data_IF_435620091283
#
_entry.id   IF_435620091283
#
_cell.length_a   1.000
_cell.length_b   1.000
_cell.length_c   1.000
_cell.angle_alpha   90.00
_cell.angle_beta   90.00
_cell.angle_gamma   90.00
#
_symmetry.space_group_name_H-M   'P 1'
#
loop_
_entity.id
_entity.type
_entity.pdbx_description
1 polymer ?
#
# COMPACT_ATOMS: atom_id res chain seq x y z
N UNK A 1 13.50 -26.07 -12.03
CA UNK A 1 12.55 -27.10 -11.31
C UNK A 1 11.21 -26.34 -11.56
N UNK A 2 10.90 -27.49 -12.37
CA UNK A 2 9.58 -27.01 -12.26
C UNK A 2 8.43 -27.40 -10.92
N UNK A 3 8.10 -26.44 -10.45
CA UNK A 3 7.04 -26.90 -8.87
C UNK A 3 5.71 -26.96 -9.98
N UNK A 4 5.29 -28.42 -9.78
CA UNK A 4 4.51 -29.60 -10.65
C UNK A 4 3.36 -28.79 -9.20
N UNK A 5 2.22 -27.57 -9.04
CA UNK A 5 1.42 -27.91 -8.08
C UNK A 5 0.41 -28.92 -7.99
N UNK A 6 0.34 -29.40 -7.10
CA UNK A 6 -0.86 -30.16 -6.75
C UNK A 6 -2.20 -29.93 -6.82
N UNK A 7 -3.15 -30.76 -7.44
CA UNK A 7 -4.73 -30.44 -7.32
C UNK A 7 -5.41 -30.06 -6.38
N UNK A 8 -4.89 -30.68 -5.27
CA UNK A 8 -4.91 -30.21 -3.80
C UNK A 8 -4.66 -28.82 -3.86
N UNK A 9 -3.72 -28.43 -4.04
CA UNK A 9 -3.30 -27.03 -3.21
C UNK A 9 -4.18 -26.32 -4.16
N UNK A 10 -4.19 -26.30 -5.27
CA UNK A 10 -5.25 -25.66 -6.21
C UNK A 10 -6.96 -24.89 -5.72
N UNK A 11 -7.08 -26.42 -5.17
CA UNK A 11 -8.58 -26.04 -4.35
C UNK A 11 -8.14 -25.54 -3.20
N UNK A 12 -7.58 -25.87 -2.48
CA UNK A 12 -7.26 -25.19 -1.29
C UNK A 12 -7.15 -23.49 -1.66
N UNK A 13 -6.24 -22.71 -2.58
CA UNK A 13 -6.50 -21.51 -2.74
C UNK A 13 -7.60 -20.75 -3.30
N UNK A 14 -8.22 -21.19 -3.91
CA UNK A 14 -9.72 -21.27 -4.46
C UNK A 14 -10.50 -21.17 -3.45
N UNK A 15 -10.12 -21.88 -2.48
CA UNK A 15 -11.58 -22.05 -1.29
C UNK A 15 -11.45 -20.61 -0.40
N UNK A 16 -9.59 -20.33 0.25
CA UNK A 16 -9.09 -19.79 0.93
C UNK A 16 -9.47 -18.63 0.30
N UNK A 17 -9.46 -18.04 -1.18
CA UNK A 17 -9.32 -16.80 -1.97
C UNK A 17 -11.17 -16.43 -1.59
N UNK A 18 -11.74 -17.14 -1.89
CA UNK A 18 -13.52 -16.61 -1.99
C UNK A 18 -14.08 -17.41 -0.74
N UNK A 19 -13.16 -17.26 0.50
CA UNK A 19 -13.46 -16.83 1.60
C UNK A 19 -12.87 -15.75 2.14
N UNK A 20 -12.19 -14.83 1.47
CA UNK A 20 -11.22 -13.86 1.92
C UNK A 20 -12.35 -12.73 1.29
N UNK A 21 -12.63 -12.86 -0.50
CA UNK A 21 -13.41 -12.21 -0.77
C UNK A 21 -14.89 -12.04 0.00
N UNK A 22 -15.51 -13.14 0.21
CA UNK A 22 -16.60 -13.04 1.06
C UNK A 22 -16.39 -11.96 2.46
N UNK A 23 -15.41 -12.33 3.37
CA UNK A 23 -14.89 -11.52 4.05
C UNK A 23 -14.95 -9.77 3.53
N UNK A 24 -14.14 -9.69 2.78
CA UNK A 24 -14.17 -8.17 2.56
C UNK A 24 -15.15 -7.84 2.04
N UNK A 25 -16.03 -8.31 1.03
CA UNK A 25 -17.01 -7.37 0.80
C UNK A 25 -18.76 -7.50 2.38
N UNK A 26 -18.21 -8.30 2.65
CA UNK A 26 -19.40 -8.43 3.86
C UNK A 26 -18.81 -7.56 4.99
N UNK A 27 -17.57 -6.85 5.16
CA UNK A 27 -16.67 -5.45 6.31
C UNK A 27 -16.89 -4.42 5.37
N UNK A 28 -17.26 -4.54 3.88
CA UNK A 28 -17.67 -3.10 3.46
C UNK A 28 -19.39 -3.03 3.85
N UNK A 29 -19.63 -3.82 3.93
CA UNK A 29 -21.46 -4.19 3.95
C UNK A 29 -21.83 -4.06 4.71
N UNK A 30 -21.44 -3.84 6.30
CA UNK A 30 -22.14 -4.00 7.59
C UNK A 30 -20.70 -3.83 8.93
N UNK A 31 -19.76 -3.93 8.33
CA UNK A 31 -18.48 -3.44 9.36
C UNK A 31 -17.81 -4.90 9.85
N UNK A 32 -16.73 -5.02 9.89
CA UNK A 32 -16.37 -6.37 10.74
C UNK A 32 -16.86 -6.66 12.12
N UNK A 33 -16.75 -5.91 13.09
CA UNK A 33 -17.74 -6.43 13.78
C UNK A 33 -19.04 -7.13 13.94
N UNK A 34 -20.14 -6.60 12.75
CA UNK A 34 -21.02 -7.70 12.57
C UNK A 34 -21.00 -8.38 11.82
N UNK A 35 -19.94 -9.37 11.07
CA UNK A 35 -19.24 -10.18 10.50
C UNK A 35 -18.86 -11.54 11.28
N UNK A 36 -19.82 -12.41 10.78
CA UNK A 36 -19.82 -13.81 11.26
C UNK A 36 -19.31 -15.25 10.37
N UNK A 37 -18.92 -15.83 10.95
CA UNK A 37 -18.32 -16.98 10.03
C UNK A 37 -19.28 -17.71 9.21
N UNK A 38 -20.61 -17.60 10.13
CA UNK A 38 -21.94 -18.13 9.18
C UNK A 38 -22.35 -16.96 8.13
N UNK A 39 -22.07 -15.61 8.29
CA UNK A 39 -22.21 -15.35 7.09
C UNK A 39 -21.24 -14.91 5.82
N UNK A 40 -20.04 -15.42 5.95
CA UNK A 40 -18.72 -15.34 4.79
C UNK A 40 -19.27 -16.53 4.25
N UNK A 41 -19.31 -17.81 5.43
CA UNK A 41 -19.36 -19.35 4.75
C UNK A 41 -21.15 -19.23 3.46
N UNK A 42 -22.07 -18.78 3.69
CA UNK A 42 -23.08 -18.46 3.39
C UNK A 42 -22.66 -17.61 1.90
N UNK A 43 -22.00 -16.66 2.26
CA UNK A 43 -21.51 -15.84 0.92
C UNK A 43 -20.38 -16.72 -0.14
N UNK A 44 -20.00 -17.27 0.41
CA UNK A 44 -18.76 -18.02 -0.59
C UNK A 44 -19.10 -19.71 -1.13
N UNK A 45 -20.51 -20.05 -0.49
CA UNK A 45 -21.15 -20.73 -1.15
C UNK A 45 -20.34 -22.53 -0.18
N UNK A 46 -19.37 -22.09 1.07
CA UNK A 46 -19.25 -23.49 1.61
C UNK A 46 -19.69 -23.51 2.89
N UNK A 47 -18.92 -24.72 3.59
CA UNK A 47 -19.49 -25.16 4.76
C UNK A 47 -18.35 -24.73 6.07
N UNK A 48 -19.01 -24.71 7.30
CA UNK A 48 -18.35 -24.01 8.04
C UNK A 48 -16.85 -25.14 8.47
N UNK A 49 -17.27 -26.67 8.43
CA UNK A 49 -15.85 -26.73 8.12
C UNK A 49 -14.81 -26.80 7.64
N UNK A 50 -15.32 -26.41 6.35
CA UNK A 50 -14.30 -26.19 4.93
C UNK A 50 -13.55 -24.38 5.54
N UNK A 51 -14.33 -23.73 6.40
CA UNK A 51 -14.00 -22.50 6.72
C UNK A 51 -12.92 -22.63 7.87
N UNK A 52 -12.86 -23.81 8.52
CA UNK A 52 -12.23 -24.15 9.67
C UNK A 52 -10.92 -24.88 8.99
N UNK A 53 -11.06 -25.18 8.15
CA UNK A 53 -9.49 -25.95 7.27
C UNK A 53 -8.67 -24.53 7.00
N UNK A 54 -9.30 -23.42 6.81
CA UNK A 54 -8.00 -22.37 6.35
C UNK A 54 -7.88 -21.25 7.22
N UNK A 55 -8.96 -21.31 8.66
CA UNK A 55 -9.04 -20.37 9.51
C UNK A 55 -9.47 -20.80 10.88
N UNK A 56 -8.90 -20.90 12.09
CA UNK A 56 -9.29 -20.99 13.01
C UNK A 56 -10.59 -20.56 14.05
N UNK A 57 -10.43 -19.29 13.05
CA UNK A 57 -11.80 -18.38 13.69
C UNK A 57 -11.77 -17.12 12.84
N UNK A 58 -12.64 -16.12 13.30
CA UNK A 58 -13.21 -14.99 12.99
C UNK A 58 -11.44 -13.88 12.83
N UNK A 59 -10.83 -13.75 14.06
CA UNK A 59 -9.94 -12.79 14.40
C UNK A 59 -8.51 -13.22 13.36
N UNK A 60 -8.56 -14.53 13.16
CA UNK A 60 -7.30 -15.50 12.56
C UNK A 60 -7.42 -14.79 10.80
N UNK A 61 -8.77 -14.97 10.73
CA UNK A 61 -9.07 -14.39 8.71
C UNK A 61 -9.02 -13.12 8.86
N UNK A 62 -9.15 -12.24 10.22
CA UNK A 62 -8.99 -10.72 10.02
C UNK A 62 -7.20 -10.37 10.09
N UNK A 63 -6.52 -10.76 10.68
CA UNK A 63 -5.37 -10.65 10.74
C UNK A 63 -4.84 -11.00 10.02
N UNK A 64 -5.15 -12.28 8.98
CA UNK A 64 -4.53 -12.32 8.05
C UNK A 64 -5.05 -11.90 6.89
N UNK A 65 -6.22 -11.01 6.44
CA UNK A 65 -6.54 -10.16 5.73
C UNK A 65 -5.46 -9.10 5.50
N UNK A 66 -5.00 -8.51 6.83
CA UNK A 66 -3.87 -7.49 7.14
C UNK A 66 -2.43 -7.57 6.60
N UNK A 67 -2.46 -9.20 7.15
CA UNK A 67 -0.63 -9.63 6.94
C UNK A 67 -0.78 -9.73 5.34
N UNK A 68 -1.39 -10.25 4.87
CA UNK A 68 -1.49 -11.07 3.50
C UNK A 68 -1.00 -9.30 2.47
N UNK A 69 -2.35 -8.88 2.98
CA UNK A 69 -2.24 -6.96 2.15
C UNK A 69 -0.94 -6.33 2.14
N UNK A 70 -0.34 -6.50 3.32
CA UNK A 70 0.87 -5.55 3.90
C UNK A 70 2.19 -5.95 3.30
N UNK A 71 2.12 -7.59 3.48
CA UNK A 71 3.32 -8.19 2.64
C UNK A 71 3.13 -8.02 1.18
N UNK A 72 2.38 -7.84 0.56
CA UNK A 72 2.35 -7.65 -0.94
C UNK A 72 1.91 -6.19 -1.44
N UNK A 73 1.90 -5.43 -0.36
CA UNK A 73 2.38 -4.01 -0.74
C UNK A 73 4.13 -3.47 -0.71
N UNK A 74 4.06 -4.72 0.45
CA UNK A 74 5.92 -3.95 0.85
C UNK A 74 6.43 -4.87 -0.11
N UNK A 75 6.27 -5.90 -0.59
CA UNK A 75 6.60 -6.98 -1.95
C UNK A 75 6.89 -5.36 -3.20
N UNK A 76 5.28 -4.70 -3.33
CA UNK A 76 5.70 -4.17 -4.35
C UNK A 76 6.39 -2.59 -4.01
N UNK A 77 6.25 -2.09 -3.04
CA UNK A 77 7.47 -1.27 -2.81
C UNK A 77 8.83 -1.65 -2.91
N UNK A 78 9.13 -2.61 -2.83
CA UNK A 78 10.48 -3.24 -2.84
C UNK A 78 10.91 -3.57 -4.66
N UNK A 79 9.80 -3.91 -5.20
CA UNK A 79 10.12 -4.61 -6.95
C UNK A 79 10.75 -3.46 -7.77
N UNK A 80 10.98 -2.00 -7.97
CA UNK A 80 11.84 -1.41 -8.24
C UNK A 80 13.13 -1.29 -8.06
N UNK A 81 13.11 -1.72 -7.04
CA UNK A 81 15.20 -1.92 -6.53
C UNK A 81 15.62 -3.67 -6.55
N UNK A 82 15.01 -4.48 -6.89
CA UNK A 82 14.91 -5.75 -6.78
C UNK A 82 16.33 -6.71 -7.15
N UNK A 83 17.00 -5.63 -8.82
CA UNK A 83 17.55 -5.94 -9.56
C UNK A 83 19.02 -4.87 -9.70
N UNK A 84 18.69 -3.88 -8.67
CA UNK A 84 19.61 -2.87 -8.48
C UNK A 84 20.39 -3.14 -7.41
N UNK A 85 22.20 -2.83 -7.87
CA UNK A 85 23.06 -2.82 -6.94
C UNK A 85 23.23 -1.38 -6.42
N UNK A 86 22.80 -0.27 -6.79
CA UNK A 86 22.91 1.46 -6.40
C UNK A 86 22.04 2.01 -7.61
N UNK A 87 21.66 2.80 -6.25
CA UNK A 87 20.45 3.67 -7.17
C UNK A 87 20.87 5.52 -7.50
N UNK A 88 21.20 6.23 -8.23
CA UNK A 88 21.57 7.50 -8.13
C UNK A 88 20.08 8.34 -7.55
N UNK A 89 20.26 8.71 -6.76
CA UNK A 89 19.35 9.83 -5.81
C UNK A 89 19.58 11.21 -6.26
N UNK A 90 20.42 11.32 -7.15
CA UNK A 90 20.38 12.70 -8.45
C UNK A 90 20.15 12.44 -9.61
N UNK A 91 19.41 11.31 -9.84
CA UNK A 91 19.02 11.35 -11.01
C UNK A 91 17.51 10.35 -10.81
N UNK A 92 16.48 9.91 -12.05
CA UNK A 92 15.49 9.22 -11.93
C UNK A 92 15.40 8.19 -11.12
N UNK A 93 14.81 8.28 -9.90
CA UNK A 93 14.23 7.41 -8.88
C UNK A 93 13.87 6.08 -9.30
N UNK A 94 13.89 5.01 -9.10
CA UNK A 94 12.42 3.58 -9.28
C UNK A 94 11.35 4.17 -9.28
N UNK A 95 10.37 3.41 -10.23
CA UNK A 95 9.29 4.00 -9.94
C UNK A 95 8.77 3.65 -8.93
N UNK A 96 7.89 4.43 -8.38
CA UNK A 96 6.85 4.41 -7.06
C UNK A 96 5.52 3.66 -7.53
N UNK A 97 5.20 3.30 -8.78
CA UNK A 97 3.73 3.19 -9.77
C UNK A 97 3.38 1.23 -9.29
N UNK A 98 4.32 0.34 -8.76
CA UNK A 98 3.77 -0.91 -8.11
C UNK A 98 3.18 -0.81 -7.06
N UNK A 99 3.18 0.38 -6.14
CA UNK A 99 2.38 0.40 -4.94
C UNK A 99 1.56 0.83 -5.20
N UNK A 100 1.34 2.02 -6.10
CA UNK A 100 -0.28 2.08 -6.04
C UNK A 100 -0.62 1.35 -7.02
N UNK A 101 -0.81 0.68 -8.23
CA UNK A 101 -1.37 -0.80 -8.86
C UNK A 101 -1.83 -1.35 -8.30
N UNK A 102 -0.56 -2.13 -6.89
CA UNK A 102 -0.77 -3.19 -6.30
C UNK A 102 -2.14 -2.98 -5.23
N UNK A 103 -2.06 -1.51 -4.92
CA UNK A 103 -3.49 -0.94 -4.11
C UNK A 103 -4.56 -0.70 -4.95
N UNK A 104 -4.71 -0.50 -6.40
CA UNK A 104 -5.96 -0.79 -7.61
C UNK A 104 -6.38 -2.05 -7.12
N UNK A 105 -5.51 -2.55 -7.60
CA UNK A 105 -5.85 -4.35 -7.81
C UNK A 105 -6.65 -4.50 -6.69
N UNK A 106 -6.07 -4.63 -5.28
CA UNK A 106 -6.73 -4.77 -3.93
C UNK A 106 -7.21 -3.81 -3.38
N UNK A 107 -8.51 -2.82 -4.30
CA UNK A 107 -8.98 -2.03 -3.54
C UNK A 107 -10.04 -2.01 -2.52
N UNK A 108 -10.93 -2.64 -2.52
CA UNK A 108 -11.22 -3.35 -1.62
C UNK A 108 -11.14 -4.22 -0.52
N UNK A 109 -9.98 -4.86 -0.63
CA UNK A 109 -9.50 -5.44 0.90
C UNK A 109 -8.97 -3.88 1.79
N UNK A 110 -8.23 -3.04 0.96
CA UNK A 110 -7.26 -1.81 1.35
C UNK A 110 -8.63 -0.90 2.28
N UNK A 111 -9.95 -0.53 1.64
CA UNK A 111 -10.92 -0.11 2.10
C UNK A 111 -11.56 -0.82 3.13
N UNK A 112 -11.77 -2.14 3.16
CA UNK A 112 -11.83 -3.08 4.49
C UNK A 112 -11.45 -3.13 5.66
N UNK A 113 -9.71 -2.39 5.28
CA UNK A 113 -8.70 -2.67 6.00
C UNK A 113 -8.90 -1.32 7.16
N UNK A 114 -9.16 -0.19 6.07
CA UNK A 114 -9.29 1.20 6.39
C UNK A 114 -10.56 1.30 7.63
N UNK A 115 -11.24 0.43 7.57
CA UNK A 115 -12.19 0.61 8.31
C UNK A 115 -12.07 -0.14 9.54
N UNK A 116 -11.44 -1.05 9.64
CA UNK A 116 -10.56 -1.54 10.81
C UNK A 116 -10.14 -1.33 11.56
N UNK A 117 -8.94 -0.59 10.74
CA UNK A 117 -7.73 -0.18 11.79
C UNK A 117 -7.55 1.30 11.87
N UNK A 118 -7.38 2.30 12.51
CA UNK A 118 -7.01 3.41 12.27
C UNK A 118 -5.63 3.67 12.34
N UNK A 119 -5.03 2.92 12.53
CA UNK A 119 -3.60 2.79 12.56
C UNK A 119 -2.63 2.59 11.08
N UNK A 120 -3.90 2.66 9.97
CA UNK A 120 -3.05 1.72 8.75
C UNK A 120 -1.98 2.89 8.16
N UNK A 121 -2.13 3.59 8.28
CA UNK A 121 -0.52 4.90 7.65
C UNK A 121 0.66 4.37 8.39
N UNK A 122 0.17 4.30 9.82
CA UNK A 122 1.30 3.88 10.76
C UNK A 122 1.72 2.72 10.39
N UNK A 123 1.16 0.89 10.14
CA UNK A 123 1.75 0.12 9.76
C UNK A 123 1.95 -0.18 8.14
N UNK A 124 1.84 0.52 7.26
CA UNK A 124 2.43 0.69 6.31
C UNK A 124 3.30 1.64 6.27
N UNK A 125 3.72 3.11 6.80
CA UNK A 125 4.99 3.16 7.37
C UNK A 125 6.18 2.25 7.54
N UNK A 126 5.63 1.41 8.89
CA UNK A 126 6.52 0.52 9.67
C UNK A 126 7.17 -0.84 8.42
N UNK A 127 6.02 -1.06 8.09
CA UNK A 127 6.13 -2.11 6.24
C UNK A 127 7.73 -1.45 5.53
N UNK A 128 7.14 -0.35 4.93
CA UNK A 128 8.10 0.09 3.89
C UNK A 128 9.47 0.90 4.68
N UNK A 129 9.56 1.11 6.01
CA UNK A 129 10.67 1.40 6.36
C UNK A 129 11.58 0.13 6.91
N UNK A 130 10.74 -1.01 7.18
CA UNK A 130 11.76 -2.30 7.42
C UNK A 130 12.15 -2.74 5.86
N UNK A 131 11.41 -2.57 4.90
CA UNK A 131 12.16 -2.82 3.39
C UNK A 131 12.93 -2.28 3.19
N UNK A 132 13.28 -1.26 3.63
CA UNK A 132 14.03 -0.05 3.16
C UNK A 132 15.85 -0.22 4.06
N UNK A 133 15.26 -0.53 5.33
CA UNK A 133 16.78 -1.00 6.06
C UNK A 133 16.86 -1.97 6.46
N UNK A 134 16.19 -3.19 5.55
CA UNK A 134 16.78 -4.38 5.51
C UNK A 134 17.66 -4.27 4.02
N UNK A 135 17.10 -3.91 2.95
CA UNK A 135 17.51 -3.79 1.67
C UNK A 135 18.68 -2.87 0.94
N UNK A 136 18.69 -1.87 1.99
CA UNK A 136 19.79 -0.56 1.44
C UNK A 136 20.38 0.09 2.57
N UNK A 137 21.53 0.73 1.98
CA UNK A 137 22.60 1.71 2.62
C UNK A 137 22.68 2.81 1.85
N UNK A 138 22.23 3.83 2.38
CA UNK A 138 22.19 5.04 1.81
C UNK A 138 23.85 5.98 2.27
N UNK A 139 23.62 6.06 1.10
CA UNK A 139 25.57 6.87 1.44
C UNK A 139 25.42 8.27 0.48
N UNK A 140 24.90 9.57 1.66
CA UNK A 140 25.43 10.81 1.29
C UNK A 140 26.90 11.16 1.23
N UNK A 141 26.98 11.75 -0.01
CA UNK A 141 28.30 12.89 -0.45
C UNK A 141 28.77 13.43 0.94
N UNK A 142 29.71 13.92 0.95
CA UNK A 142 30.09 15.06 1.89
C UNK A 142 29.60 16.05 2.04
N UNK A 143 28.71 16.41 2.69
CA UNK A 143 27.80 17.88 2.66
C UNK A 143 27.96 17.95 4.23
N UNK A 144 28.06 19.31 3.95
CA UNK A 144 28.70 20.53 5.41
C UNK A 144 27.18 19.92 6.32
N UNK A 145 26.18 19.87 5.91
CA UNK A 145 24.88 19.02 6.88
C UNK A 145 24.96 17.24 7.18
N UNK A 146 25.30 16.78 8.13
CA UNK A 146 24.88 15.68 8.49
C UNK A 146 23.60 15.08 8.76
N UNK A 147 22.57 14.75 7.51
CA UNK A 147 21.46 14.82 7.97
C UNK A 147 20.98 13.16 8.92
N UNK A 148 20.72 12.83 9.86
CA UNK A 148 20.17 11.85 10.13
C UNK A 148 19.59 10.52 9.34
N UNK A 149 20.39 9.46 9.25
CA UNK A 149 19.72 8.32 8.48
C UNK A 149 18.01 8.35 8.37
N UNK A 150 17.99 7.83 9.79
CA UNK A 150 16.54 7.29 10.27
C UNK A 150 15.86 8.63 10.36
N UNK A 151 15.60 10.00 10.61
CA UNK A 151 14.99 11.18 10.02
C UNK A 151 14.72 10.94 8.58
N UNK A 152 16.04 10.76 8.13
CA UNK A 152 15.34 11.08 6.19
C UNK A 152 14.48 9.91 6.14
N UNK A 153 15.04 8.33 6.30
CA UNK A 153 13.75 7.44 5.93
C UNK A 153 12.66 7.69 6.38
N UNK A 154 12.57 8.32 7.66
CA UNK A 154 11.14 8.83 8.28
C UNK A 154 10.34 9.75 7.54
N UNK A 155 11.42 10.84 6.61
CA UNK A 155 10.75 11.48 5.34
C UNK A 155 10.17 10.97 4.23
N UNK A 156 11.10 10.01 3.63
CA UNK A 156 10.89 9.72 2.22
C UNK A 156 9.67 8.60 2.49
N UNK A 157 9.78 7.81 3.65
CA UNK A 157 8.42 6.67 3.50
C UNK A 157 7.22 7.95 4.10
N UNK A 158 7.54 8.42 4.84
CA UNK A 158 5.82 9.04 5.35
C UNK A 158 5.24 10.37 3.97
N UNK A 159 6.38 10.46 3.26
CA UNK A 159 6.01 11.48 2.47
C UNK A 159 4.77 10.22 1.01
N UNK A 160 5.56 8.83 1.09
CA UNK A 160 4.97 7.93 0.02
C UNK A 160 3.51 7.56 0.90
N UNK A 161 3.49 7.19 1.55
CA UNK A 161 2.38 7.33 2.65
C UNK A 161 1.55 8.20 2.79
N UNK A 162 1.74 9.44 2.88
CA UNK A 162 1.19 10.50 3.18
C UNK A 162 -0.11 10.50 1.45
N UNK A 163 0.65 10.18 0.14
CA UNK A 163 0.03 10.34 -0.93
C UNK A 163 -1.11 8.98 -0.64
N UNK A 164 -0.75 8.03 -0.70
CA UNK A 164 -1.09 6.82 -0.74
C UNK A 164 -2.72 6.96 0.28
N UNK A 165 -2.33 7.53 1.31
CA UNK A 165 -3.27 7.98 2.19
C UNK A 165 -4.31 9.16 1.73
N UNK A 166 -3.59 10.18 1.20
CA UNK A 166 -4.90 10.98 0.53
C UNK A 166 -5.75 10.51 -0.99
N UNK A 167 -4.69 9.45 -1.68
CA UNK A 167 -5.31 8.90 -2.80
C UNK A 167 -6.77 8.00 -2.28
N UNK A 168 -6.35 7.31 -0.71
CA UNK A 168 -7.79 7.10 -0.44
C UNK A 168 -8.73 7.76 0.07
N UNK A 169 -8.30 8.82 0.78
CA UNK A 169 -9.07 9.60 1.44
C UNK A 169 -10.44 10.31 0.49
N UNK A 170 -9.66 10.89 -0.82
CA UNK A 170 -10.44 10.94 -2.09
C UNK A 170 -11.11 10.19 -2.67
N UNK A 171 -11.14 8.94 -2.26
CA UNK A 171 -12.02 8.05 -2.96
C UNK A 171 -11.91 7.44 -4.21
N UNK A 172 -10.13 7.60 -4.26
CA UNK A 172 -9.21 6.81 -5.39
C UNK A 172 -9.64 6.81 -6.77
N UNK A 173 -9.75 8.51 -6.85
CA UNK A 173 -10.62 9.49 -8.02
C UNK A 173 -9.32 9.55 -9.30
N UNK A 174 -8.07 9.20 -8.79
CA UNK A 174 -7.11 9.47 -9.97
C UNK A 174 -6.55 7.84 -10.25
N UNK A 175 -6.03 7.30 -11.66
CA UNK A 175 -5.55 5.86 -11.66
C UNK A 175 -4.50 6.09 -10.88
N UNK A 176 -3.79 4.44 -10.48
CA UNK A 176 -2.92 3.94 -9.98
C UNK A 176 -1.48 4.83 -10.96
N UNK A 177 -1.88 4.89 -12.29
CA UNK A 177 -0.58 5.42 -13.30
C UNK A 177 -0.07 6.50 -13.01
N UNK A 178 -1.83 7.27 -13.03
CA UNK A 178 -1.45 9.07 -12.29
C UNK A 178 -0.86 9.01 -11.15
N UNK A 179 -1.27 8.76 -10.01
CA UNK A 179 -0.64 8.62 -8.51
C UNK A 179 0.87 7.96 -8.51
N UNK A 180 1.16 7.45 -9.43
CA UNK A 180 2.53 7.12 -9.16
C UNK A 180 3.81 8.20 -10.07
N UNK A 181 3.14 8.53 -11.46
CA UNK A 181 3.68 9.55 -11.74
C UNK A 181 3.61 10.52 -11.12
N UNK A 182 2.83 11.30 -10.45
CA UNK A 182 2.93 12.06 -9.31
C UNK A 182 3.83 12.16 -8.08
N UNK A 183 4.08 11.16 -7.52
CA UNK A 183 4.48 10.69 -6.39
C UNK A 183 6.39 10.60 -6.71
N UNK A 184 6.72 9.94 -8.23
CA UNK A 184 7.85 9.86 -8.77
C UNK A 184 8.39 11.45 -9.02
N UNK A 185 7.36 12.24 -9.57
CA UNK A 185 7.47 13.70 -9.64
C UNK A 185 7.39 14.27 -8.54
N UNK A 186 7.08 14.39 -7.51
CA UNK A 186 7.51 15.19 -6.38
C UNK A 186 8.48 14.34 -5.34
N UNK A 187 8.98 13.41 -5.32
CA UNK A 187 10.32 12.87 -5.17
C UNK A 187 11.48 13.65 -5.77
N UNK A 188 11.30 14.04 -7.15
CA UNK A 188 12.36 14.27 -7.93
C UNK A 188 12.47 16.54 -7.76
N UNK A 189 11.32 16.93 -7.41
CA UNK A 189 11.17 18.16 -7.32
C UNK A 189 11.46 18.67 -6.34
N UNK A 190 12.79 19.89 -6.35
CA UNK A 190 12.81 20.91 -5.05
C UNK A 190 12.22 22.01 -5.57
N UNK A 191 11.53 22.49 -4.67
CA UNK A 191 10.71 23.32 -4.52
C UNK A 191 11.42 24.84 -4.01
N UNK A 192 11.81 25.45 -5.01
CA UNK A 192 13.03 26.60 -5.48
C UNK A 192 11.78 27.78 -4.68
N UNK A 193 11.04 28.40 -4.48
CA UNK A 193 9.98 29.01 -4.04
C UNK A 193 8.74 29.16 -3.93
N UNK A 194 8.54 29.71 -2.26
CA UNK A 194 6.78 29.15 -1.92
C UNK A 194 6.90 30.96 -1.96
N UNK A 195 5.78 31.18 -2.51
CA UNK A 195 4.84 32.30 -2.52
C UNK A 195 3.63 32.26 -1.40
N UNK A 196 4.05 33.44 -0.75
CA UNK A 196 3.03 33.22 0.53
C UNK A 196 1.71 34.15 -0.64
N UNK A 197 0.56 33.83 -0.61
CA UNK A 197 -0.18 34.85 -1.21
C UNK A 197 -1.61 34.99 -0.16
N UNK A 198 -1.95 35.54 0.89
CA UNK A 198 -3.20 35.48 1.76
C UNK A 198 -4.14 35.65 1.16
N UNK A 199 -5.18 34.57 1.78
CA UNK A 199 -6.39 34.25 1.07
C UNK A 199 -6.70 33.43 0.41
N UNK A 200 -5.72 32.84 -0.63
CA UNK A 200 -6.13 31.53 -2.04
C UNK A 200 -5.45 30.60 -1.18
N UNK A 201 -6.20 29.40 -1.38
CA UNK A 201 -5.30 27.94 -1.26
C UNK A 201 -4.61 27.90 -2.09
N UNK A 202 -3.37 27.15 -1.62
CA UNK A 202 -2.07 27.01 -2.50
C UNK A 202 -2.37 25.95 -3.85
N UNK A 203 -2.07 26.49 -4.97
CA UNK A 203 -1.34 26.00 -6.32
C UNK A 203 -0.63 26.11 -6.81
N UNK A 204 0.20 25.03 -7.50
CA UNK A 204 0.94 25.14 -7.71
C UNK A 204 0.86 26.33 -9.13
N UNK A 205 2.21 27.12 -9.59
CA UNK A 205 1.80 28.11 -10.84
C UNK A 205 1.93 27.44 -11.95
N UNK A 206 2.30 25.99 -12.53
CA UNK A 206 1.52 25.14 -12.84
C UNK A 206 0.22 24.81 -13.10
N UNK A 207 -0.61 24.71 -12.13
CA UNK A 207 -1.78 24.66 -12.11
C UNK A 207 -2.79 25.81 -12.00
N UNK A 208 -2.08 26.65 -11.87
CA UNK A 208 -2.54 28.11 -12.31
C UNK A 208 -2.71 28.66 -14.02
N UNK A 209 -1.92 28.12 -14.48
CA UNK A 209 -2.04 28.19 -16.20
C UNK A 209 -2.72 27.16 -16.97
N UNK A 210 -3.08 26.17 -16.45
CA UNK A 210 -4.41 25.13 -17.37
C UNK A 210 -5.68 26.08 -16.59
N UNK A 211 -6.21 27.02 -16.17
CA UNK A 211 -7.19 27.27 -15.31
C UNK A 211 -7.99 28.37 -16.00
N UNK A 212 -6.69 29.09 -16.67
CA UNK A 212 -7.29 30.31 -17.68
C UNK A 212 -7.25 30.02 -18.86
#
# INVERSE_FOLDING_TARGET
MLIIEHPQDRRARRTQDAIIAAAVSLILEKGADALTIRDITERADYNRGTFYLHFPGKPELLQFLLDDFLQGLGQAYAEPYSNLTEVDMTGVLPSTMPVFEYIEAHQDQFRALMTMHGDMALRINNVFRNYLTQQFILVTEDSEQVINYDIMLSYLVSATVGVIMHWAEVGFKYSAHYMGEQLTALINIKPTRLLIEPGQKGRTVHERMLSD
#
